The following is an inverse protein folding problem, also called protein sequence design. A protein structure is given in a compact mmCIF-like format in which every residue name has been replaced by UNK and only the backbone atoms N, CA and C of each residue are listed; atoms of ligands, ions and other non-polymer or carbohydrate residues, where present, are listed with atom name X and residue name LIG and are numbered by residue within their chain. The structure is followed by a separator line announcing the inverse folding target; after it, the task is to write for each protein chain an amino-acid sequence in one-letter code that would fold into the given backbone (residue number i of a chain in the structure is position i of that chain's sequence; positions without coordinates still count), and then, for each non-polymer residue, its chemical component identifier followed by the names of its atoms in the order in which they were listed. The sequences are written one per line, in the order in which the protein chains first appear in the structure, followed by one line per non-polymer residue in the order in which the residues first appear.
data_IF_495746543905
#
_entry.id   IF_495746543905
#
_cell.length_a   1.000
_cell.length_b   1.000
_cell.length_c   1.000
_cell.angle_alpha   90.00
_cell.angle_beta   90.00
_cell.angle_gamma   90.00
#
_symmetry.space_group_name_H-M   'P 1'
#
loop_
_entity.id
_entity.type
_entity.pdbx_description
1 polymer ?
#
# COMPACT_ATOMS: atom_id res chain seq x y z
N UNK A 1 -24.08 2.66 -31.22
CA UNK A 1 -23.77 3.85 -30.74
C UNK A 1 -22.97 3.81 -28.89
N UNK A 2 -21.45 3.90 -29.25
CA UNK A 2 -21.41 3.52 -27.75
C UNK A 2 -21.52 4.78 -26.91
N UNK A 3 -22.36 4.18 -25.95
CA UNK A 3 -22.65 5.45 -24.84
C UNK A 3 -21.23 5.61 -24.00
N UNK A 4 -20.61 6.76 -24.39
CA UNK A 4 -20.05 7.36 -23.27
C UNK A 4 -20.40 7.75 -22.05
N UNK A 5 -20.65 6.78 -20.97
CA UNK A 5 -21.42 7.49 -20.15
C UNK A 5 -20.10 8.26 -18.59
N UNK A 6 -19.86 9.46 -18.82
CA UNK A 6 -19.17 10.14 -18.45
C UNK A 6 -18.48 9.38 -17.26
N UNK A 7 -17.32 9.63 -16.79
CA UNK A 7 -16.88 8.93 -15.25
C UNK A 7 -17.71 9.68 -14.24
N UNK A 8 -17.72 9.37 -13.09
CA UNK A 8 -18.52 8.96 -11.99
C UNK A 8 -17.88 10.62 -11.42
N UNK A 9 -18.00 11.56 -11.28
CA UNK A 9 -17.58 12.58 -11.03
C UNK A 9 -18.22 12.47 -8.95
N UNK A 10 -16.80 12.12 -8.75
CA UNK A 10 -16.62 12.63 -7.47
C UNK A 10 -16.73 13.48 -6.46
N UNK A 11 -17.62 13.97 -5.46
CA UNK A 11 -17.55 15.29 -4.41
C UNK A 11 -15.75 15.62 -3.89
N UNK A 12 -15.79 16.58 -3.92
CA UNK A 12 -14.71 16.95 -3.34
C UNK A 12 -14.59 16.90 -1.71
N UNK A 13 -13.03 16.82 -1.48
CA UNK A 13 -12.64 16.47 -0.12
C UNK A 13 -11.91 17.34 0.11
N UNK A 14 -11.30 18.58 -0.38
CA UNK A 14 -10.39 19.90 -0.04
C UNK A 14 -10.45 19.98 1.22
N UNK A 15 -11.81 20.37 2.15
CA UNK A 15 -11.81 20.45 3.22
C UNK A 15 -12.24 19.48 4.24
N UNK A 16 -11.88 18.53 3.81
CA UNK A 16 -11.50 17.60 4.74
C UNK A 16 -10.31 17.44 5.63
N UNK A 17 -10.97 17.85 7.70
CA UNK A 17 -9.72 18.41 8.40
C UNK A 17 -8.90 16.85 8.89
N UNK A 18 -9.79 15.52 8.74
CA UNK A 18 -9.33 14.26 9.24
C UNK A 18 -8.32 13.60 8.39
N UNK A 19 -7.19 13.11 9.70
CA UNK A 19 -6.22 12.45 9.24
C UNK A 19 -6.47 11.28 9.88
N UNK A 20 -6.31 10.20 9.17
CA UNK A 20 -7.05 8.66 9.63
C UNK A 20 -5.75 7.90 9.12
N UNK A 21 -5.40 7.11 10.11
CA UNK A 21 -4.37 6.20 9.79
C UNK A 21 -4.22 4.73 9.20
N UNK A 22 -5.59 4.66 9.06
CA UNK A 22 -6.11 3.37 7.81
C UNK A 22 -6.83 4.25 6.51
N UNK A 23 -6.52 5.82 6.30
CA UNK A 23 -7.43 6.22 5.41
C UNK A 23 -8.57 6.83 5.37
N UNK A 24 -9.06 7.13 4.48
CA UNK A 24 -10.69 7.50 4.04
C UNK A 24 -11.80 6.35 4.04
N UNK A 25 -12.70 6.37 4.19
CA UNK A 25 -13.61 5.37 3.64
C UNK A 25 -14.25 6.05 2.20
N UNK A 26 -14.54 5.05 1.04
CA UNK A 26 -15.38 5.22 0.09
C UNK A 26 -16.76 4.55 0.22
N UNK A 27 -17.45 5.10 -0.98
CA UNK A 27 -18.51 4.86 -1.18
C UNK A 27 -18.81 3.50 -1.95
N UNK A 28 -19.85 3.10 -2.51
CA UNK A 28 -20.19 2.24 -3.30
C UNK A 28 -19.53 2.42 -4.91
N UNK A 29 -19.33 3.65 -4.98
CA UNK A 29 -18.84 4.14 -6.69
C UNK A 29 -17.70 4.43 -6.66
N UNK A 30 -16.39 4.14 -5.62
CA UNK A 30 -15.39 4.09 -5.32
C UNK A 30 -15.05 5.96 -4.56
N UNK A 31 -15.50 6.97 -4.13
CA UNK A 31 -15.65 7.99 -4.10
C UNK A 31 -15.26 8.19 -2.77
N UNK A 32 -13.85 9.22 -2.35
CA UNK A 32 -13.46 9.34 -0.77
C UNK A 32 -14.76 10.03 0.40
N UNK A 33 -14.98 8.94 1.10
CA UNK A 33 -15.51 10.20 1.92
C UNK A 33 -15.05 11.08 2.97
N UNK A 34 -15.67 11.90 3.58
CA UNK A 34 -14.63 12.07 4.95
C UNK A 34 -14.82 11.58 6.16
N UNK A 35 -14.71 10.53 5.76
CA UNK A 35 -14.95 9.59 7.44
C UNK A 35 -13.81 8.54 7.22
N UNK A 36 -13.04 8.83 8.51
CA UNK A 36 -12.17 7.38 8.66
C UNK A 36 -12.14 6.18 8.65
N UNK A 37 -11.40 5.17 7.79
CA UNK A 37 -11.78 3.57 7.58
C UNK A 37 -11.68 2.85 9.25
N UNK A 38 -12.53 2.94 9.79
CA UNK A 38 -12.34 2.33 11.01
C UNK A 38 -11.45 1.46 11.32
N UNK A 39 -10.40 1.63 12.02
CA UNK A 39 -8.91 0.57 12.43
C UNK A 39 -9.17 -0.95 13.12
N UNK A 40 -9.92 -1.54 12.14
CA UNK A 40 -9.63 -2.71 12.07
C UNK A 40 -8.73 -3.69 12.30
N UNK A 41 -7.63 -3.15 13.19
CA UNK A 41 -6.45 -3.72 13.48
C UNK A 41 -6.97 -5.17 14.46
N UNK A 42 -7.30 -5.93 13.33
CA UNK A 42 -7.90 -7.37 14.38
C UNK A 42 -7.35 -7.02 16.17
N UNK A 43 -8.28 -7.62 16.84
CA UNK A 43 -7.94 -7.25 17.88
C UNK A 43 -7.33 -8.54 18.54
N UNK A 44 -6.77 -9.22 17.57
CA UNK A 44 -6.28 -10.37 17.69
C UNK A 44 -4.64 -10.94 17.40
N UNK A 45 -4.46 -9.53 16.35
CA UNK A 45 -2.75 -10.01 15.76
C UNK A 45 -1.60 -10.55 16.69
N UNK A 46 -1.21 -11.29 16.85
CA UNK A 46 0.28 -11.59 18.00
C UNK A 46 1.10 -9.88 17.97
N UNK A 47 1.69 -9.47 18.84
CA UNK A 47 2.65 -8.78 18.61
C UNK A 47 4.25 -9.47 18.28
N UNK A 48 4.87 -8.53 17.11
CA UNK A 48 6.25 -9.13 16.63
C UNK A 48 6.94 -8.49 17.88
N UNK A 49 7.85 -9.30 18.23
CA UNK A 49 8.78 -8.72 19.33
C UNK A 49 10.13 -9.59 19.10
N UNK A 50 11.28 -9.15 19.44
CA UNK A 50 12.49 -9.92 19.18
C UNK A 50 12.89 -11.06 19.76
N UNK A 51 11.42 -11.55 20.72
CA UNK A 51 11.56 -12.58 21.55
C UNK A 51 10.99 -13.88 20.64
N UNK A 52 10.17 -13.24 19.28
CA UNK A 52 9.57 -14.19 18.98
C UNK A 52 9.98 -13.89 17.15
N UNK A 53 11.23 -13.19 17.01
CA UNK A 53 11.58 -12.39 15.19
C UNK A 53 12.64 -12.09 15.62
N UNK A 54 13.61 -12.78 15.17
CA UNK A 54 15.56 -12.15 15.23
C UNK A 54 15.82 -11.69 13.77
N UNK A 55 14.52 -11.55 12.86
CA UNK A 55 14.91 -10.90 11.29
C UNK A 55 14.67 -9.62 11.29
N UNK A 56 15.65 -8.88 10.49
CA UNK A 56 15.54 -7.38 10.44
C UNK A 56 15.54 -7.03 8.81
N UNK A 57 14.36 -6.22 8.64
CA UNK A 57 13.50 -6.60 7.62
C UNK A 57 13.71 -5.17 7.20
N UNK A 58 14.77 -4.69 6.13
CA UNK A 58 14.65 -3.32 5.29
C UNK A 58 13.25 -2.39 4.89
N UNK A 59 12.35 -3.31 4.56
CA UNK A 59 11.16 -2.64 3.87
C UNK A 59 10.09 -3.28 4.79
N UNK A 60 10.08 -3.85 5.84
CA UNK A 60 9.52 -3.73 7.25
C UNK A 60 9.22 -5.42 7.09
N UNK A 61 7.79 -5.73 7.83
CA UNK A 61 7.42 -7.43 7.86
C UNK A 61 6.13 -7.16 6.62
N UNK A 62 6.24 -8.48 6.11
CA UNK A 62 4.49 -8.93 5.49
C UNK A 62 3.56 -8.91 6.53
N UNK A 63 2.16 -8.56 6.07
CA UNK A 63 1.25 -8.90 6.67
C UNK A 63 0.62 -10.26 5.70
N UNK A 64 -0.11 -10.94 7.01
CA UNK A 64 -0.82 -12.13 6.63
C UNK A 64 -2.64 -11.89 6.20
N UNK A 65 -3.26 -12.83 5.60
CA UNK A 65 -4.83 -12.47 4.88
C UNK A 65 -5.44 -11.78 5.89
N UNK A 66 -5.25 -11.88 7.07
CA UNK A 66 -6.23 -10.92 8.41
C UNK A 66 -5.68 -9.44 8.67
N UNK A 67 -4.39 -9.33 7.77
CA UNK A 67 -3.45 -8.11 7.81
C UNK A 67 -2.49 -8.06 9.21
N UNK A 68 -2.35 -9.39 9.93
CA UNK A 68 -1.38 -9.10 10.89
C UNK A 68 -0.20 -9.31 9.95
N UNK A 69 1.08 -8.47 11.03
CA UNK A 69 2.07 -8.54 10.89
C UNK A 69 2.82 -10.12 11.23
N UNK A 70 3.53 -10.34 10.50
CA UNK A 70 4.14 -11.78 10.81
C UNK A 70 5.64 -11.59 10.69
N UNK A 71 6.32 -12.55 11.00
CA UNK A 71 7.93 -12.47 10.77
C UNK A 71 8.56 -12.84 9.51
N UNK A 72 8.51 -12.43 8.43
CA UNK A 72 8.69 -12.53 7.27
C UNK A 72 8.65 -11.20 6.81
N UNK A 73 9.99 -11.18 5.92
CA UNK A 73 10.61 -9.69 5.57
C UNK A 73 9.02 -9.42 4.15
N UNK A 74 9.01 -8.19 3.97
CA UNK A 74 8.19 -7.30 2.44
C UNK A 74 8.84 -7.78 1.71
N UNK A 75 8.24 -7.93 0.60
CA UNK A 75 9.21 -8.06 -0.77
C UNK A 75 9.09 -6.67 -0.79
N UNK A 76 10.22 -6.31 -1.82
CA UNK A 76 10.86 -5.11 -2.25
C UNK A 76 9.58 -4.32 -2.83
N UNK A 77 9.22 -2.89 -2.51
CA UNK A 77 8.10 -2.19 -2.96
C UNK A 77 7.80 -2.28 -4.22
N UNK A 78 7.06 -2.35 -5.09
CA UNK A 78 6.36 -1.69 -6.27
C UNK A 78 7.35 -0.37 -7.12
N UNK A 79 7.82 -1.00 -8.15
CA UNK A 79 8.21 0.44 -8.66
C UNK A 79 7.06 1.49 -9.25
N UNK A 80 6.68 2.42 -8.42
CA UNK A 80 5.79 3.49 -8.63
C UNK A 80 5.88 4.29 -9.71
N UNK A 81 5.22 4.97 -10.51
CA UNK A 81 4.89 5.49 -11.92
C UNK A 81 6.62 5.10 -12.90
N UNK A 82 6.70 3.98 -12.73
CA UNK A 82 7.81 3.73 -13.37
C UNK A 82 7.92 3.47 -15.08
N UNK A 83 7.78 4.10 -16.18
CA UNK A 83 7.14 3.69 -17.60
C UNK A 83 8.19 2.99 -18.33
N UNK A 84 9.32 2.85 -17.46
CA UNK A 84 10.48 2.23 -18.44
C UNK A 84 10.38 0.75 -18.83
N UNK A 85 10.35 0.91 -20.44
CA UNK A 85 10.89 -0.81 -20.49
C UNK A 85 12.20 -1.21 -20.68
N UNK A 86 12.79 -1.99 -20.25
CA UNK A 86 14.28 -2.16 -20.08
C UNK A 86 14.40 -3.42 -20.57
N UNK A 87 15.07 -3.68 -21.77
CA UNK A 87 15.58 -5.02 -22.47
C UNK A 87 16.09 -6.01 -21.42
N UNK A 88 17.11 -5.61 -20.57
CA UNK A 88 17.18 -6.34 -20.00
C UNK A 88 17.41 -5.77 -18.73
N UNK A 89 16.04 -5.17 -18.46
CA UNK A 89 15.70 -5.46 -16.82
C UNK A 89 15.96 -3.86 -16.23
N UNK A 90 15.81 -3.98 -14.97
CA UNK A 90 15.94 -2.75 -13.59
C UNK A 90 17.16 -2.80 -13.30
N UNK A 91 18.03 -1.77 -12.55
CA UNK A 91 18.89 -1.83 -11.88
C UNK A 91 18.92 -2.32 -10.30
N UNK A 92 19.68 -3.24 -9.49
CA UNK A 92 18.98 -2.81 -8.04
C UNK A 92 19.62 -1.52 -7.32
N UNK A 93 19.07 -1.18 -6.21
CA UNK A 93 19.84 -0.25 -4.95
C UNK A 93 20.75 -1.64 -4.35
N UNK A 94 21.68 -0.73 -3.43
CA UNK A 94 22.15 -1.26 -2.25
C UNK A 94 21.47 -2.85 -1.68
N UNK A 95 20.43 -2.78 -1.20
CA UNK A 95 19.64 -3.31 -0.59
C UNK A 95 19.25 -4.84 -1.40
N UNK A 96 19.36 -4.75 -2.58
CA UNK A 96 18.53 -5.54 -3.77
C UNK A 96 17.59 -5.35 -4.51
N UNK A 97 17.35 -4.41 -4.30
CA UNK A 97 15.44 -3.71 -4.32
C UNK A 97 15.24 -3.28 -6.02
N UNK A 98 14.86 -3.50 -7.30
CA UNK A 98 14.66 -3.28 -8.27
C UNK A 98 14.66 -1.40 -7.97
N UNK A 99 15.10 -0.50 -9.03
CA UNK A 99 14.95 0.88 -8.72
C UNK A 99 14.37 1.18 -10.37
N UNK A 100 13.91 2.04 -10.80
CA UNK A 100 13.55 2.44 -12.27
C UNK A 100 14.73 3.10 -13.06
N UNK A 101 15.26 2.26 -13.04
CA UNK A 101 16.98 2.71 -14.00
C UNK A 101 17.32 1.53 -14.75
N UNK A 102 17.58 1.62 -16.16
CA UNK A 102 18.31 0.25 -16.56
C UNK A 102 18.93 -0.31 -16.34
N UNK A 103 19.36 -1.01 -16.92
CA UNK A 103 20.79 -1.68 -16.51
C UNK A 103 21.44 -1.46 -17.98
#
# INVERSE_FOLDING_TARGET
PLLLTMPVACPSIEHCPLRCEAGLQRDERGCFQCECVPASRPEQCPTLSSQNCDKQCAHGYAKDAAGCVVCKCAKCPPLHQCMKHCLYGFESNSVGCPVCKCR
#
